data_IF_959781926045
#
_entry.id   IF_959781926045
#
_cell.length_a   1.000
_cell.length_b   1.000
_cell.length_c   1.000
_cell.angle_alpha   90.00
_cell.angle_beta   90.00
_cell.angle_gamma   90.00
#
_symmetry.space_group_name_H-M   'P 1'
#
loop_
_entity.id
_entity.type
_entity.pdbx_description
1 polymer ?
#
# COMPACT_ATOMS: atom_id res chain seq x y z
N UNK A 1 21.51 30.73 -12.10
CA UNK A 1 20.85 31.09 -13.95
C UNK A 1 19.62 30.31 -14.31
N UNK A 2 20.17 28.97 -14.00
CA UNK A 2 19.78 27.72 -14.21
C UNK A 2 18.17 27.44 -14.09
N UNK A 3 18.34 27.80 -12.70
CA UNK A 3 16.75 27.44 -12.64
C UNK A 3 15.51 28.60 -12.76
N UNK A 4 16.17 29.78 -13.37
CA UNK A 4 15.03 30.83 -13.32
C UNK A 4 15.15 30.90 -15.10
N UNK A 5 15.97 30.12 -15.87
CA UNK A 5 15.91 29.89 -17.22
C UNK A 5 14.84 28.78 -17.39
N UNK A 6 15.07 27.25 -17.01
CA UNK A 6 13.64 26.41 -16.18
C UNK A 6 12.48 26.67 -16.23
N UNK A 7 11.98 27.42 -15.27
CA UNK A 7 10.84 27.79 -14.70
C UNK A 7 10.07 28.65 -16.21
N UNK A 8 11.16 29.57 -17.20
CA UNK A 8 10.55 30.38 -18.06
C UNK A 8 10.05 29.27 -19.23
N UNK A 9 10.83 28.44 -18.96
CA UNK A 9 10.73 27.19 -20.49
C UNK A 9 9.65 26.78 -19.74
N UNK A 10 9.18 25.92 -18.17
CA UNK A 10 8.20 25.63 -18.24
C UNK A 10 6.69 26.14 -18.29
N UNK A 11 7.00 27.60 -18.23
CA UNK A 11 5.96 28.26 -18.18
C UNK A 11 5.34 28.41 -19.91
N UNK A 12 6.70 28.63 -20.85
CA UNK A 12 5.98 28.92 -21.92
C UNK A 12 6.38 27.50 -22.60
N UNK A 13 6.46 26.33 -22.01
CA UNK A 13 5.99 24.78 -22.94
C UNK A 13 4.83 24.06 -22.08
N UNK A 14 3.85 23.73 -23.12
CA UNK A 14 2.93 22.98 -21.92
C UNK A 14 3.51 21.28 -22.12
N UNK A 15 4.51 20.55 -22.90
CA UNK A 15 4.43 19.51 -22.61
C UNK A 15 5.68 18.90 -21.82
N UNK A 16 6.26 20.30 -21.48
CA UNK A 16 7.27 20.46 -20.14
C UNK A 16 6.11 20.19 -19.06
N UNK A 17 4.39 21.07 -19.03
CA UNK A 17 3.94 20.97 -17.88
C UNK A 17 3.44 19.49 -17.96
N UNK A 18 3.05 19.06 -18.54
CA UNK A 18 2.38 17.82 -18.76
C UNK A 18 3.58 16.69 -18.23
N UNK A 19 4.73 16.88 -18.57
CA UNK A 19 5.65 15.50 -18.09
C UNK A 19 5.68 15.82 -16.56
N UNK A 20 6.40 16.98 -16.14
CA UNK A 20 6.59 17.40 -15.17
C UNK A 20 5.25 17.05 -14.03
N UNK A 21 3.74 17.25 -14.28
CA UNK A 21 2.82 17.28 -13.81
C UNK A 21 2.48 15.22 -13.60
N UNK A 22 2.71 14.89 -14.62
CA UNK A 22 2.73 13.48 -15.35
C UNK A 22 3.78 12.88 -13.91
N UNK A 23 4.84 13.04 -14.05
CA UNK A 23 5.83 12.73 -13.00
C UNK A 23 5.80 13.00 -11.49
N UNK A 24 5.07 14.23 -11.34
CA UNK A 24 4.72 14.46 -9.91
C UNK A 24 3.42 13.19 -9.07
N UNK A 25 2.57 13.03 -10.23
CA UNK A 25 1.68 12.17 -10.15
C UNK A 25 1.80 10.92 -9.72
N UNK A 26 2.71 10.33 -10.37
CA UNK A 26 3.45 9.39 -10.06
C UNK A 26 4.05 9.00 -8.77
N UNK A 27 5.11 10.17 -8.93
CA UNK A 27 5.56 9.84 -7.16
C UNK A 27 4.69 10.16 -5.95
N UNK A 28 3.79 10.99 -6.00
CA UNK A 28 2.54 11.08 -5.19
C UNK A 28 2.10 10.01 -4.64
N UNK A 29 1.39 9.05 -5.75
CA UNK A 29 0.78 7.93 -6.05
C UNK A 29 1.88 6.83 -5.42
N UNK A 30 2.65 7.25 -5.49
CA UNK A 30 4.04 5.97 -4.71
C UNK A 30 3.71 6.12 -3.29
N UNK A 31 4.24 7.78 -2.44
CA UNK A 31 3.79 8.29 -1.80
C UNK A 31 2.80 7.75 -0.74
N UNK A 32 1.52 8.27 -1.68
CA UNK A 32 0.37 7.58 -0.86
C UNK A 32 0.54 5.70 -0.66
N UNK A 33 0.80 4.91 -1.61
CA UNK A 33 1.07 3.88 -1.38
C UNK A 33 2.03 3.79 0.38
N UNK A 34 3.33 4.04 -0.24
CA UNK A 34 4.16 3.76 0.95
C UNK A 34 3.47 4.19 2.53
N UNK A 35 3.12 5.34 2.47
CA UNK A 35 2.00 5.87 3.83
C UNK A 35 0.93 5.04 3.77
N UNK A 36 0.14 4.11 3.24
CA UNK A 36 -0.88 3.16 3.49
C UNK A 36 0.18 2.08 3.97
N UNK A 37 1.19 1.67 3.35
CA UNK A 37 1.90 0.47 4.00
C UNK A 37 2.37 0.24 5.54
N UNK A 38 2.70 1.95 5.67
CA UNK A 38 3.54 2.09 6.97
C UNK A 38 2.50 1.74 8.05
N UNK A 39 3.28 1.17 8.84
CA UNK A 39 2.38 0.60 9.99
C UNK A 39 3.51 0.97 11.73
N UNK A 40 2.77 1.41 12.44
CA UNK A 40 3.32 1.48 13.96
C UNK A 40 3.13 2.78 14.55
N UNK A 41 2.82 3.62 13.55
CA UNK A 41 2.14 5.63 14.00
C UNK A 41 3.37 6.33 12.69
N UNK A 42 2.65 7.70 13.42
CA UNK A 42 3.36 8.46 12.00
C UNK A 42 4.88 8.98 12.90
N UNK A 43 5.10 9.08 14.21
CA UNK A 43 6.35 9.54 14.90
C UNK A 43 7.36 8.22 15.33
N UNK A 44 7.87 8.99 14.70
CA UNK A 44 9.40 8.06 15.72
C UNK A 44 10.29 8.80 16.75
N UNK A 45 9.96 8.40 17.96
CA UNK A 45 10.00 9.74 18.95
C UNK A 45 11.93 9.63 19.02
N UNK A 46 12.50 9.32 18.07
CA UNK A 46 14.01 9.40 18.54
C UNK A 46 13.98 9.45 16.86
N UNK A 47 15.44 10.64 17.60
CA UNK A 47 15.67 11.35 16.27
C UNK A 47 17.04 10.68 16.06
N UNK A 48 17.25 9.49 15.80
CA UNK A 48 17.94 8.73 15.32
C UNK A 48 18.06 8.16 13.78
N UNK A 49 19.09 9.11 13.20
CA UNK A 49 19.32 9.17 11.81
C UNK A 49 19.40 7.21 11.53
N UNK A 50 19.72 6.46 12.04
CA UNK A 50 20.27 4.87 11.46
C UNK A 50 18.60 3.91 11.41
N UNK A 51 17.48 4.52 12.03
CA UNK A 51 16.80 3.74 12.39
C UNK A 51 15.62 4.52 11.58
N UNK A 52 15.92 5.89 11.47
CA UNK A 52 15.06 6.36 10.02
C UNK A 52 15.46 5.74 8.95
N UNK A 53 16.40 5.55 8.64
CA UNK A 53 16.80 5.34 7.47
C UNK A 53 16.79 3.47 7.40
N UNK A 54 16.54 2.84 7.99
CA UNK A 54 16.18 1.52 8.42
C UNK A 54 14.18 1.32 8.04
N UNK A 55 13.99 2.32 8.75
CA UNK A 55 12.79 2.77 8.11
C UNK A 55 12.01 3.00 6.61
N UNK A 56 13.25 3.74 6.33
CA UNK A 56 12.60 4.05 4.71
C UNK A 56 13.34 2.59 3.49
N UNK A 57 14.02 2.39 3.91
CA UNK A 57 14.68 1.04 3.07
C UNK A 57 13.61 -0.20 3.30
N UNK A 58 13.02 -0.27 4.76
CA UNK A 58 11.75 -1.65 4.45
C UNK A 58 10.59 -1.18 4.36
N UNK A 59 10.38 0.15 4.12
CA UNK A 59 8.64 0.44 3.53
C UNK A 59 9.08 0.51 1.84
N UNK A 60 10.30 0.97 1.53
CA UNK A 60 10.79 0.88 0.43
C UNK A 60 10.97 -0.83 -0.53
N UNK A 61 11.08 -1.78 0.22
CA UNK A 61 11.44 -3.45 0.04
C UNK A 61 9.98 -3.38 -0.28
N UNK A 62 9.10 -3.44 0.92
CA UNK A 62 7.70 -3.76 1.07
C UNK A 62 6.64 -3.01 -0.36
N UNK A 63 6.78 -1.98 -0.40
CA UNK A 63 5.93 -1.04 -1.69
C UNK A 63 6.30 -2.13 -2.61
N UNK A 64 8.36 -2.64 -2.74
CA UNK A 64 8.39 -2.64 -4.31
C UNK A 64 7.77 -4.10 -4.54
N UNK A 65 7.54 -4.99 -3.86
CA UNK A 65 6.89 -6.49 -3.20
C UNK A 65 5.59 -6.44 -3.93
N UNK A 66 5.07 -5.33 -3.41
CA UNK A 66 3.41 -5.39 -3.27
C UNK A 66 3.26 -4.81 -5.16
N UNK A 67 4.32 -3.56 -5.33
CA UNK A 67 4.05 -3.04 -6.65
C UNK A 67 4.38 -4.40 -7.74
N UNK A 68 5.01 -5.15 -7.49
CA UNK A 68 5.52 -6.25 -8.76
C UNK A 68 4.26 -7.64 -8.56
N UNK A 69 3.95 -7.86 -7.46
CA UNK A 69 2.93 -8.76 -7.07
C UNK A 69 1.75 -8.22 -8.19
N UNK A 70 0.87 -6.13 -7.90
CA UNK A 70 -0.04 -5.91 -8.22
C UNK A 70 0.28 -5.94 -9.94
N UNK A 71 1.49 -5.76 -10.50
CA UNK A 71 1.96 -5.76 -12.12
C UNK A 71 1.40 -6.96 -12.19
N UNK A 72 1.95 -8.18 -11.66
CA UNK A 72 1.37 -9.84 -12.34
C UNK A 72 0.18 -9.95 -11.74
N UNK A 73 -0.48 -9.47 -11.07
CA UNK A 73 -2.22 -9.77 -11.15
C UNK A 73 -2.69 -8.80 -12.20
N UNK A 74 -2.50 -7.58 -12.38
CA UNK A 74 -3.15 -7.15 -13.60
C UNK A 74 -2.96 -7.60 -15.15
N UNK A 75 -1.17 -8.09 -15.39
CA UNK A 75 -1.42 -8.53 -16.41
C UNK A 75 -1.72 -10.34 -16.41
N UNK A 76 -2.02 -10.69 -15.33
CA UNK A 76 -2.86 -12.11 -15.46
C UNK A 76 -4.20 -11.78 -16.24
N UNK A 77 -5.29 -10.65 -15.33
CA UNK A 77 -6.71 -10.43 -15.32
C UNK A 77 -6.24 -9.64 -17.18
N UNK A 78 -5.49 -9.00 -17.81
CA UNK A 78 -5.51 -8.61 -18.98
C UNK A 78 -5.42 -9.53 -19.81
N UNK A 79 -4.48 -10.85 -19.86
CA UNK A 79 -4.18 -12.20 -20.51
C UNK A 79 -6.16 -12.46 -20.36
N UNK A 80 -6.33 -12.87 -19.09
CA UNK A 80 -7.54 -13.70 -19.28
C UNK A 80 -8.37 -12.74 -19.98
N UNK A 81 -8.62 -11.00 -20.18
CA UNK A 81 -9.68 -10.49 -20.82
C UNK A 81 -9.35 -10.72 -22.66
N UNK A 82 -8.11 -10.60 -22.80
CA UNK A 82 -8.43 -11.11 -24.03
C UNK A 82 -8.38 -12.11 -24.28
N UNK A 83 -7.77 -13.41 -23.85
CA UNK A 83 -8.71 -14.99 -24.31
C UNK A 83 -9.83 -14.61 -24.61
N UNK A 84 -10.55 -13.86 -23.37
CA UNK A 84 -11.69 -13.88 -23.45
C UNK A 84 -12.77 -13.30 -24.20
N UNK A 85 -12.06 -12.85 -25.26
CA UNK A 85 -12.52 -11.74 -26.11
C UNK A 85 -12.59 -10.52 -26.14
N UNK A 86 -12.14 -9.53 -25.10
CA UNK A 86 -12.34 -8.50 -24.45
C UNK A 86 -11.51 -7.53 -24.83
N UNK A 87 -11.79 -7.14 -25.99
CA UNK A 87 -10.60 -5.79 -26.36
C UNK A 87 -10.12 -4.79 -25.25
N UNK A 88 -9.08 -4.79 -25.33
CA UNK A 88 -8.35 -3.58 -24.05
C UNK A 88 -8.00 -2.62 -24.90
N UNK A 89 -7.97 -1.17 -24.79
CA UNK A 89 -7.19 -0.23 -25.20
C UNK A 89 -5.49 0.01 -24.82
N UNK A 90 -4.80 0.51 -25.52
CA UNK A 90 -3.24 0.39 -25.00
C UNK A 90 -3.68 1.86 -24.54
N UNK A 91 -4.45 2.54 -24.70
CA UNK A 91 -4.32 4.15 -24.12
C UNK A 91 -4.73 3.81 -22.65
N UNK A 92 -5.71 2.63 -22.24
CA UNK A 92 -6.47 2.56 -21.09
C UNK A 92 -5.30 2.16 -19.87
N UNK A 93 -4.82 1.25 -20.76
CA UNK A 93 -3.52 0.22 -20.09
C UNK A 93 -2.53 1.58 -19.57
N UNK A 94 -2.16 2.20 -19.93
CA UNK A 94 -0.84 3.06 -20.22
C UNK A 94 -1.70 4.22 -19.25
N UNK A 95 -2.68 4.29 -18.68
CA UNK A 95 -3.04 5.20 -17.39
C UNK A 95 -3.46 4.21 -15.83
N UNK A 96 -3.31 2.76 -16.02
CA UNK A 96 -3.13 1.90 -14.90
C UNK A 96 -1.92 2.18 -13.94
N UNK A 97 -2.10 1.97 -12.38
CA UNK A 97 -0.97 2.28 -11.52
C UNK A 97 -1.08 0.79 -10.85
N UNK A 98 0.05 0.26 -10.48
CA UNK A 98 0.23 -0.70 -9.79
C UNK A 98 -0.03 -0.17 -8.36
N UNK A 99 -0.30 0.81 -7.93
CA UNK A 99 -0.31 1.11 -6.83
C UNK A 99 -1.85 0.98 -6.33
N UNK A 100 -2.44 0.03 -6.44
CA UNK A 100 -3.72 -0.15 -5.76
C UNK A 100 -3.19 -0.80 -4.86
N UNK A 101 -4.55 -0.66 -3.62
CA UNK A 101 -4.07 -1.12 -2.27
C UNK A 101 -5.84 -2.05 -2.20
N UNK A 102 -6.94 -2.07 -3.21
CA UNK A 102 -8.35 -2.80 -3.09
C UNK A 102 -7.67 -4.50 -2.84
N UNK A 103 -7.01 -4.75 -3.90
CA UNK A 103 -6.61 -5.94 -3.93
C UNK A 103 -5.79 -6.52 -2.23
N UNK A 104 -5.08 -5.64 -2.03
CA UNK A 104 -3.72 -6.09 -0.76
C UNK A 104 -4.31 -6.45 0.43
N UNK A 105 -4.05 -7.40 1.05
CA UNK A 105 -4.53 -7.61 2.47
C UNK A 105 -3.52 -7.27 3.40
N UNK A 106 -3.19 -5.94 3.57
CA UNK A 106 -2.37 -5.73 4.66
C UNK A 106 -1.70 -6.26 5.71
N UNK A 107 -2.01 -6.99 6.34
CA UNK A 107 -2.70 -7.73 7.28
C UNK A 107 -2.37 -9.12 7.52
N UNK A 108 -2.79 -9.23 6.20
CA UNK A 108 -2.98 -11.05 5.71
C UNK A 108 -4.53 -11.43 6.43
N UNK A 109 -4.54 -13.21 6.83
CA UNK A 109 -5.67 -13.18 7.65
C UNK A 109 -5.27 -13.91 8.44
N UNK A 110 -6.07 -13.70 9.49
CA UNK A 110 -5.92 -13.91 10.90
C UNK A 110 -7.10 -15.28 10.79
N UNK A 111 -5.81 -16.33 11.42
CA UNK A 111 -7.45 -17.72 11.71
C UNK A 111 -6.81 -17.34 13.42
N UNK A 112 -8.26 -17.03 13.77
CA UNK A 112 -8.13 -17.28 15.19
C UNK A 112 -8.80 -18.54 15.94
N UNK A 113 -7.73 -19.05 16.86
CA UNK A 113 -7.97 -20.03 17.34
C UNK A 113 -8.83 -19.88 18.77
N UNK A 114 -9.80 -19.73 19.16
CA UNK A 114 -10.54 -20.15 20.20
C UNK A 114 -10.72 -20.89 21.23
N UNK A 115 -9.91 -22.22 20.76
CA UNK A 115 -10.60 -22.97 21.56
C UNK A 115 -8.45 -23.42 22.58
N UNK A 116 -7.54 -22.40 21.93
CA UNK A 116 -6.23 -22.32 22.17
C UNK A 116 -6.21 -21.83 23.39
N UNK A 117 -5.50 -22.07 24.69
CA UNK A 117 -5.41 -21.78 26.08
C UNK A 117 -4.86 -20.42 25.90
N UNK A 118 -4.99 -18.86 26.61
CA UNK A 118 -4.81 -18.05 26.24
C UNK A 118 -3.19 -17.94 26.88
N UNK A 119 -2.60 -17.31 26.04
CA UNK A 119 -1.20 -17.16 26.66
C UNK A 119 -0.77 -16.71 28.14
N UNK A 120 0.00 -17.08 28.48
CA UNK A 120 0.36 -17.10 30.11
C UNK A 120 0.60 -15.61 30.60
N UNK A 121 0.90 -14.82 29.34
CA UNK A 121 1.41 -13.33 29.55
C UNK A 121 0.47 -12.52 29.30
N UNK A 122 -0.64 -12.76 28.73
CA UNK A 122 -1.60 -11.91 28.64
C UNK A 122 -2.66 -12.14 29.61
N UNK A 123 -2.13 -11.04 30.58
CA UNK A 123 -3.01 -10.37 31.84
C UNK A 123 -3.82 -9.43 31.67
N UNK A 124 -4.19 -9.03 30.35
CA UNK A 124 -5.33 -7.81 30.50
C UNK A 124 -6.48 -8.57 30.60
N UNK A 125 -7.63 -7.75 31.58
CA UNK A 125 -8.92 -7.76 31.64
C UNK A 125 -9.72 -7.86 30.71
N UNK A 126 -9.57 -7.20 29.82
CA UNK A 126 -10.08 -6.57 28.27
C UNK A 126 -9.98 -7.73 27.70
N UNK A 127 -9.51 -8.64 27.58
CA UNK A 127 -9.52 -9.69 26.69
C UNK A 127 -9.74 -10.95 26.77
N UNK A 128 -10.10 -11.33 28.95
CA UNK A 128 -10.54 -12.21 29.05
C UNK A 128 -12.43 -12.10 29.07
N UNK A 129 -12.36 -10.75 28.82
CA UNK A 129 -14.15 -10.29 28.90
C UNK A 129 -14.44 -10.14 27.32
N UNK A 130 -13.63 -9.85 26.01
CA UNK A 130 -13.60 -10.07 25.01
C UNK A 130 -13.58 -11.52 24.92
N UNK A 131 -12.92 -12.70 25.41
CA UNK A 131 -13.43 -14.33 24.90
C UNK A 131 -14.61 -14.71 25.60
N UNK A 132 -15.28 -14.20 27.50
CA UNK A 132 -16.50 -14.62 27.79
C UNK A 132 -17.61 -13.79 27.11
N UNK A 133 -17.43 -12.93 26.23
CA UNK A 133 -18.81 -12.83 25.49
C UNK A 133 -18.54 -13.51 24.27
N UNK A 134 -17.45 -13.81 23.38
CA UNK A 134 -17.40 -14.84 22.55
C UNK A 134 -18.21 -15.93 22.71
N UNK A 135 -17.49 -16.35 23.88
CA UNK A 135 -18.70 -18.30 24.86
C UNK A 135 -19.75 -17.94 24.64
N UNK A 136 -20.38 -16.69 25.60
CA UNK A 136 -21.61 -16.40 25.94
C UNK A 136 -22.50 -16.89 24.23
N UNK A 137 -22.09 -15.97 23.42
CA UNK A 137 -23.12 -15.70 21.72
C UNK A 137 -23.06 -16.79 21.01
N UNK A 138 -21.95 -17.94 21.22
CA UNK A 138 -21.47 -19.27 20.80
C UNK A 138 -22.56 -20.47 21.76
N UNK A 139 -22.86 -19.91 23.23
CA UNK A 139 -23.91 -20.71 23.15
C UNK A 139 -25.44 -20.25 23.31
N UNK A 140 -25.87 -19.33 22.44
CA UNK A 140 -27.34 -19.48 22.68
C UNK A 140 -27.39 -19.84 20.54
N UNK A 141 -26.87 -20.34 20.47
CA UNK A 141 -27.56 -20.61 18.61
C UNK A 141 -27.80 -22.25 18.64
#
# INVERSE_FOLDING_TARGET
>A
MLRTVYLLRWISQKDMRQEVTATTNKIESYHALTKWLDFGGDFTTENDLNEQQKRVRYIDLVASAVILQNTVDMMRIMQELHAAGKPMSAADVAFMSPYGTAGVKRFGNYHLDLKRPPEAWLKESLFRQAVKRARADAGNG
#
